data_IF_339851134335
#
_entry.id   IF_339851134335
#
_cell.length_a   1.000
_cell.length_b   1.000
_cell.length_c   1.000
_cell.angle_alpha   90.00
_cell.angle_beta   90.00
_cell.angle_gamma   90.00
#
_symmetry.space_group_name_H-M   'P 1'
#
loop_
_entity.id
_entity.type
_entity.pdbx_description
1 polymer ?
#
# COMPACT_ATOMS: atom_id res chain seq x y z
N UNK A 1 -26.29 38.12 19.84
CA UNK A 1 -24.97 36.83 20.86
C UNK A 1 -25.54 36.04 20.49
N UNK A 2 -25.66 35.34 19.74
CA UNK A 2 -25.79 33.61 18.97
C UNK A 2 -24.64 32.82 19.99
N UNK A 3 -24.69 31.64 20.80
CA UNK A 3 -23.77 30.98 21.31
C UNK A 3 -22.77 30.12 20.24
N UNK A 4 -21.98 30.00 20.23
CA UNK A 4 -21.14 29.39 19.12
C UNK A 4 -21.35 28.15 19.87
N UNK A 5 -22.29 26.75 19.58
CA UNK A 5 -21.54 25.41 20.58
C UNK A 5 -20.73 25.21 19.86
N UNK A 6 -18.88 25.38 20.48
CA UNK A 6 -18.18 24.59 20.06
C UNK A 6 -18.26 23.25 20.83
N UNK A 7 -18.42 22.43 19.72
CA UNK A 7 -17.89 21.16 19.74
C UNK A 7 -16.54 20.76 19.95
N UNK A 8 -16.10 19.34 20.62
CA UNK A 8 -14.57 19.55 20.93
C UNK A 8 -14.19 19.14 19.31
N UNK A 9 -13.11 19.58 19.34
CA UNK A 9 -12.33 19.40 18.14
C UNK A 9 -11.87 17.78 18.41
N UNK A 10 -11.89 16.83 17.32
CA UNK A 10 -11.45 15.58 17.56
C UNK A 10 -10.12 15.94 16.72
N UNK A 11 -9.04 15.16 17.60
CA UNK A 11 -7.97 15.76 17.10
C UNK A 11 -7.85 15.03 15.84
N UNK A 12 -7.11 15.49 15.00
CA UNK A 12 -6.93 15.44 13.81
C UNK A 12 -6.33 14.58 13.14
N UNK A 13 -7.09 13.41 12.58
CA UNK A 13 -7.40 12.32 12.26
C UNK A 13 -5.79 11.80 11.50
N UNK A 14 -4.89 10.99 11.93
CA UNK A 14 -3.10 10.86 11.96
C UNK A 14 -3.66 10.28 10.21
N UNK A 15 -4.19 9.45 9.79
CA UNK A 15 -5.07 9.14 8.33
C UNK A 15 -6.26 8.82 8.42
N UNK A 16 -6.65 9.76 6.55
CA UNK A 16 -7.82 9.43 5.83
C UNK A 16 -7.79 8.28 4.89
N UNK A 17 -8.65 7.74 4.63
CA UNK A 17 -8.56 6.78 3.60
C UNK A 17 -10.23 6.57 3.12
N UNK A 18 -9.71 6.69 1.45
CA UNK A 18 -10.54 6.56 0.15
C UNK A 18 -10.36 5.39 -0.26
N UNK A 19 -11.43 5.22 -1.46
CA UNK A 19 -11.47 4.23 -2.47
C UNK A 19 -11.42 5.09 -3.84
N UNK A 20 -10.81 5.36 -4.68
CA UNK A 20 -10.57 5.78 -5.92
C UNK A 20 -10.93 4.79 -6.73
N UNK A 21 -11.62 5.01 -7.49
CA UNK A 21 -12.69 4.24 -8.39
C UNK A 21 -12.50 3.47 -9.32
N UNK A 22 -11.24 4.57 -9.84
CA UNK A 22 -10.67 4.03 -11.42
C UNK A 22 -10.87 3.61 -12.38
N UNK A 23 -10.63 2.43 -13.19
CA UNK A 23 -11.26 1.80 -14.54
C UNK A 23 -11.20 -0.10 -15.17
N UNK A 24 -12.00 0.02 -15.93
CA UNK A 24 -11.53 -1.52 -16.39
C UNK A 24 -10.57 -1.64 -17.00
N UNK A 25 -10.09 -2.49 -17.05
CA UNK A 25 -8.66 -3.35 -17.77
C UNK A 25 -9.04 -3.78 -19.25
N UNK A 26 -8.52 -3.78 -20.30
CA UNK A 26 -9.09 -5.22 -21.48
C UNK A 26 -9.26 -6.08 -21.46
N UNK A 27 -8.34 -6.50 -20.55
CA UNK A 27 -8.49 -8.13 -20.14
C UNK A 27 -9.87 -8.37 -18.80
N UNK A 28 -10.55 -7.72 -18.57
CA UNK A 28 -11.65 -7.66 -17.74
C UNK A 28 -11.49 -7.57 -16.04
N UNK A 29 -9.86 -7.30 -15.54
CA UNK A 29 -9.97 -7.12 -14.60
C UNK A 29 -9.99 -5.54 -14.27
N UNK A 30 -10.13 -4.84 -13.04
CA UNK A 30 -10.64 -3.80 -12.92
C UNK A 30 -9.12 -3.21 -12.30
N UNK A 31 -8.94 -1.85 -12.20
CA UNK A 31 -7.82 -0.98 -11.79
C UNK A 31 -8.61 -0.12 -10.72
N UNK A 32 -8.38 0.57 -9.47
CA UNK A 32 -8.90 0.79 -8.43
C UNK A 32 -7.58 1.31 -7.57
N UNK A 33 -7.48 2.21 -7.03
CA UNK A 33 -6.56 2.14 -5.65
C UNK A 33 -7.20 2.39 -4.08
N UNK A 34 -6.40 2.46 -3.32
CA UNK A 34 -6.78 2.87 -1.69
C UNK A 34 -5.48 4.28 -1.60
N UNK A 35 -6.47 5.16 -1.64
CA UNK A 35 -5.72 6.55 -1.20
C UNK A 35 -6.26 6.58 -0.29
N UNK A 36 -4.70 6.87 0.75
CA UNK A 36 -4.04 7.23 2.27
C UNK A 36 -3.84 8.61 2.09
N UNK A 37 -4.49 10.06 3.19
CA UNK A 37 -3.95 10.84 3.28
C UNK A 37 -3.38 11.02 4.83
N UNK A 38 -2.53 11.02 5.24
CA UNK A 38 -1.57 11.27 5.61
C UNK A 38 -1.53 12.71 6.62
N UNK A 39 -1.96 13.20 8.28
CA UNK A 39 -1.33 14.11 8.56
C UNK A 39 -0.05 14.71 8.45
N UNK A 40 0.26 16.08 8.52
CA UNK A 40 1.90 16.39 8.13
C UNK A 40 2.20 15.77 9.64
N UNK A 41 3.49 15.27 9.28
CA UNK A 41 4.62 14.49 10.05
C UNK A 41 4.22 13.18 10.25
N UNK A 42 3.40 12.57 10.36
CA UNK A 42 2.89 11.68 10.43
C UNK A 42 3.32 10.03 8.57
N UNK A 43 3.33 9.00 9.15
CA UNK A 43 3.93 8.04 8.29
C UNK A 43 2.95 7.02 7.91
N UNK A 44 3.25 5.89 7.07
CA UNK A 44 2.31 5.01 7.29
C UNK A 44 3.66 3.95 6.40
N UNK A 45 3.32 2.23 6.75
CA UNK A 45 4.30 1.84 6.46
C UNK A 45 4.13 1.42 5.14
N UNK A 46 4.74 0.54 4.49
CA UNK A 46 5.28 -0.44 3.45
C UNK A 46 4.74 -1.58 3.65
N UNK A 47 4.78 -2.90 3.02
CA UNK A 47 4.39 -3.94 3.20
C UNK A 47 5.30 -5.12 3.86
N UNK A 48 6.47 -4.67 3.77
CA UNK A 48 7.68 -4.96 4.63
C UNK A 48 8.23 -3.72 5.53
N UNK A 49 7.79 -3.26 7.08
CA UNK A 49 8.23 -2.27 6.88
C UNK A 49 9.16 -1.86 8.27
N UNK A 50 10.06 -3.01 7.89
CA UNK A 50 11.30 -3.15 8.23
C UNK A 50 11.62 -3.54 9.70
N UNK A 51 12.29 -2.83 10.82
CA UNK A 51 12.38 -3.17 12.11
C UNK A 51 11.24 -2.83 13.32
N UNK A 52 10.95 -1.88 13.04
CA UNK A 52 9.88 -1.31 14.12
C UNK A 52 8.47 -0.61 13.23
N UNK A 53 8.01 -1.32 12.45
CA UNK A 53 6.94 -0.71 11.52
C UNK A 53 5.75 -1.62 12.04
N UNK A 54 4.42 -1.53 11.68
CA UNK A 54 3.28 -1.79 11.64
C UNK A 54 3.24 -2.60 10.50
N UNK A 55 2.82 -3.72 9.84
CA UNK A 55 2.56 -3.92 8.30
C UNK A 55 1.32 -3.80 8.40
N UNK A 56 0.17 -3.38 7.23
CA UNK A 56 -0.77 -3.11 6.69
C UNK A 56 -1.36 -4.71 6.64
N UNK A 57 -2.31 -4.58 7.24
CA UNK A 57 -3.22 -6.27 6.91
C UNK A 57 -4.79 -5.65 6.39
N UNK A 58 -4.97 -6.34 5.12
CA UNK A 58 -6.47 -5.86 4.70
C UNK A 58 -7.41 -6.83 4.70
N UNK A 59 -8.74 -7.10 4.71
CA UNK A 59 -9.40 -7.90 4.49
C UNK A 59 -10.52 -7.19 3.51
N UNK A 60 -11.03 -8.02 2.53
CA UNK A 60 -11.46 -7.62 0.97
C UNK A 60 -12.60 -8.68 1.21
N UNK A 61 -13.18 -9.43 2.14
CA UNK A 61 -13.83 -10.10 2.10
C UNK A 61 -15.81 -10.05 2.10
N UNK A 62 -15.66 -8.64 2.35
CA UNK A 62 -17.04 -8.27 2.02
C UNK A 62 -17.20 -7.80 0.61
N UNK A 63 -16.46 -7.23 -0.19
CA UNK A 63 -16.41 -7.37 -1.48
C UNK A 63 -17.62 -7.78 -2.17
N UNK A 64 -17.86 -7.32 -3.32
CA UNK A 64 -19.39 -8.50 -4.22
C UNK A 64 -18.31 -8.58 -5.96
N UNK A 65 -18.50 -9.54 -6.20
CA UNK A 65 -18.16 -9.96 -7.63
C UNK A 65 -16.68 -9.76 -7.40
N UNK A 66 -15.74 -9.79 -6.70
CA UNK A 66 -14.32 -9.76 -6.68
C UNK A 66 -13.75 -11.23 -6.04
N UNK A 67 -13.06 -11.91 -7.76
CA UNK A 67 -12.30 -13.11 -6.97
C UNK A 67 -11.09 -12.90 -6.35
N UNK A 68 -10.35 -11.83 -6.49
CA UNK A 68 -8.79 -11.57 -5.97
C UNK A 68 -8.53 -10.02 -6.07
N UNK A 69 -8.01 -9.37 -4.75
CA UNK A 69 -7.70 -8.11 -4.96
C UNK A 69 -5.90 -8.37 -4.51
N UNK A 70 -5.12 -7.68 -5.86
CA UNK A 70 -3.69 -7.44 -5.60
C UNK A 70 -3.11 -6.04 -5.71
N UNK A 71 -2.26 -5.98 -4.56
CA UNK A 71 -1.79 -4.36 -4.31
C UNK A 71 -0.64 -4.45 -4.83
N UNK A 72 -0.39 -3.37 -5.91
CA UNK A 72 0.56 -2.95 -6.71
C UNK A 72 1.42 -2.01 -5.81
N UNK A 73 2.20 -1.97 -4.73
CA UNK A 73 2.96 -1.12 -4.15
C UNK A 73 4.00 -0.34 -4.86
N UNK A 74 4.04 0.90 -4.95
CA UNK A 74 4.52 2.10 -5.44
C UNK A 74 6.07 2.10 -4.62
N UNK A 75 7.34 2.55 -5.13
CA UNK A 75 8.75 2.42 -4.22
C UNK A 75 8.44 3.39 -2.93
N UNK A 76 8.95 2.22 -1.75
CA UNK A 76 8.91 3.05 -0.35
C UNK A 76 9.57 4.20 -0.37
N UNK A 77 9.83 4.79 1.12
CA UNK A 77 11.16 5.62 1.80
C UNK A 77 11.75 4.77 2.51
N UNK A 78 12.92 4.86 2.75
CA UNK A 78 13.01 4.27 3.80
C UNK A 78 13.44 5.40 4.66
N UNK A 79 13.39 5.09 5.69
CA UNK A 79 13.14 6.23 7.35
C UNK A 79 14.29 5.49 8.57
N UNK A 80 14.90 6.17 8.96
CA UNK A 80 15.24 6.03 10.45
C UNK A 80 14.36 6.55 11.93
N UNK A 81 13.96 5.68 12.25
CA UNK A 81 12.66 6.33 14.00
C UNK A 81 13.18 5.70 14.65
N UNK A 82 13.64 6.61 15.87
CA UNK A 82 14.17 5.90 16.68
C UNK A 82 15.38 5.52 17.10
N UNK A 83 16.18 5.24 16.19
CA UNK A 83 17.66 4.18 15.51
C UNK A 83 17.34 3.21 14.68
N UNK A 84 15.72 2.95 14.89
CA UNK A 84 15.69 1.63 13.88
C UNK A 84 15.53 2.18 12.71
N UNK A 85 15.40 1.10 11.27
CA UNK A 85 15.18 1.17 10.15
C UNK A 85 13.57 0.73 9.98
N UNK A 86 12.98 1.64 9.08
CA UNK A 86 11.53 1.37 8.74
C UNK A 86 11.30 2.04 7.32
N UNK A 87 10.59 1.32 6.33
CA UNK A 87 9.90 1.69 5.25
C UNK A 87 8.49 2.01 5.11
N UNK A 88 8.10 3.02 4.48
CA UNK A 88 7.37 3.63 4.27
C UNK A 88 6.94 4.66 3.39
N UNK A 89 5.71 4.97 3.49
CA UNK A 89 5.19 6.71 2.81
C UNK A 89 4.73 7.73 3.89
N UNK A 90 5.01 8.75 3.03
CA UNK A 90 4.74 10.24 4.05
C UNK A 90 3.84 11.48 3.42
N UNK A 91 2.83 11.71 3.77
CA UNK A 91 2.19 12.95 3.74
C UNK A 91 1.07 12.08 2.50
N UNK A 92 1.41 11.47 1.39
CA UNK A 92 0.17 10.47 0.95
C UNK A 92 0.57 8.99 0.62
N UNK A 93 -0.37 8.00 0.43
CA UNK A 93 -0.11 6.38 -0.22
C UNK A 93 -1.14 6.60 -1.41
N UNK A 94 -0.80 6.62 -2.69
CA UNK A 94 -2.03 5.85 -3.59
C UNK A 94 -1.75 4.51 -3.80
N UNK A 95 -1.93 3.22 -3.02
CA UNK A 95 -2.12 2.24 -3.28
C UNK A 95 -2.57 1.73 -4.48
N UNK A 96 -1.89 1.45 -5.82
CA UNK A 96 -3.22 0.68 -7.13
C UNK A 96 -2.98 -0.60 -6.40
N UNK A 97 -4.75 -1.08 -7.21
CA UNK A 97 -5.19 -2.18 -6.43
C UNK A 97 -5.54 -3.15 -7.97
N UNK A 98 -5.00 -3.90 -8.04
CA UNK A 98 -5.79 -4.98 -9.50
C UNK A 98 -6.47 -5.84 -8.99
N UNK A 99 -7.93 -6.02 -9.42
CA UNK A 99 -9.37 -6.75 -9.20
C UNK A 99 -9.54 -7.48 -10.07
N UNK A 100 -9.44 -8.70 -9.96
CA UNK A 100 -9.70 -9.72 -10.55
C UNK A 100 -11.51 -9.59 -10.37
N UNK A 101 -12.42 -9.87 -11.25
CA UNK A 101 -13.62 -9.51 -11.18
C UNK A 101 -14.13 -10.83 -11.41
N UNK A 102 -15.62 -11.31 -10.93
CA UNK A 102 -16.35 -12.45 -11.64
C UNK A 102 -17.45 -11.65 -12.52
N UNK A 103 -17.34 -11.03 -12.92
CA UNK A 103 -18.25 -10.40 -13.61
C UNK A 103 -19.39 -9.67 -12.79
N UNK A 104 -20.41 -8.67 -13.80
CA UNK A 104 -20.81 -8.17 -13.00
C UNK A 104 -20.73 -6.38 -12.19
N UNK A 105 -21.73 -5.93 -11.72
CA UNK A 105 -21.34 -4.96 -11.14
C UNK A 105 -20.57 -5.04 -9.84
N UNK A 106 -18.87 -4.72 -9.91
CA UNK A 106 -18.30 -4.77 -8.63
C UNK A 106 -18.40 -3.53 -7.56
N UNK A 107 -19.01 -4.33 -6.36
CA UNK A 107 -18.63 -3.45 -5.43
C UNK A 107 -17.06 -3.56 -4.35
N UNK A 108 -16.08 -3.17 -3.70
CA UNK A 108 -15.00 -3.10 -3.53
C UNK A 108 -14.81 -2.47 -1.76
N UNK A 109 -14.94 -3.31 -0.56
CA UNK A 109 -14.79 -3.20 0.29
C UNK A 109 -13.58 -3.69 1.08
N UNK A 110 -13.21 -2.51 1.84
CA UNK A 110 -11.84 -2.68 2.55
C UNK A 110 -11.73 -2.58 3.96
N UNK A 111 -11.81 -3.38 4.80
CA UNK A 111 -11.61 -3.63 6.17
C UNK A 111 -9.77 -3.54 6.53
N UNK A 112 -9.39 -2.71 6.98
CA UNK A 112 -7.88 -2.60 6.86
C UNK A 112 -7.35 -2.55 8.42
N UNK A 113 -6.60 -2.62 8.73
CA UNK A 113 -5.19 -2.43 10.16
C UNK A 113 -4.43 -2.02 9.36
N UNK A 114 -3.80 -0.75 9.61
CA UNK A 114 -2.58 -0.08 9.27
C UNK A 114 -1.46 0.45 10.40
N UNK A 115 -0.64 0.71 10.50
CA UNK A 115 0.24 1.46 11.09
C UNK A 115 0.39 2.73 10.86
N UNK A 116 0.47 3.88 11.80
CA UNK A 116 0.37 5.00 11.24
C UNK A 116 1.80 5.54 12.62
N UNK A 117 2.90 6.56 12.16
CA UNK A 117 3.71 6.89 13.49
C UNK A 117 4.22 8.26 12.60
N UNK A 118 4.16 9.62 13.74
CA UNK A 118 5.00 10.41 14.03
C UNK A 118 6.15 10.53 15.11
N UNK A 119 5.79 11.11 16.57
CA UNK A 119 7.05 10.46 17.51
C UNK A 119 6.48 8.94 18.03
N UNK A 120 5.31 8.52 17.90
CA UNK A 120 4.70 7.37 18.57
C UNK A 120 4.14 6.45 17.13
N UNK A 121 4.17 5.28 17.01
CA UNK A 121 3.73 4.35 16.31
C UNK A 121 2.59 3.62 16.79
N UNK A 122 1.23 4.20 16.34
CA UNK A 122 -0.10 3.12 16.82
C UNK A 122 -0.87 2.73 15.76
N UNK A 123 -1.46 1.44 15.57
CA UNK A 123 -2.77 0.78 15.06
C UNK A 123 -3.80 1.90 14.69
N UNK A 124 -4.36 1.60 13.24
CA UNK A 124 -5.36 2.38 13.05
C UNK A 124 -6.07 1.41 12.21
N UNK A 125 -7.63 1.41 12.52
CA UNK A 125 -8.61 0.52 11.80
C UNK A 125 -9.31 1.95 11.04
N UNK A 126 -9.12 1.06 9.37
CA UNK A 126 -10.10 1.95 8.88
C UNK A 126 -10.80 1.39 7.93
N UNK A 127 -12.09 1.70 7.68
CA UNK A 127 -13.26 1.19 6.34
C UNK A 127 -13.26 1.79 5.57
N UNK A 128 -13.33 1.57 4.09
CA UNK A 128 -13.76 1.56 3.13
C UNK A 128 -14.65 1.15 1.78
N UNK A 129 -15.64 1.89 1.08
CA UNK A 129 -16.44 0.99 0.17
C UNK A 129 -16.36 1.90 -1.25
N UNK A 130 -16.70 1.43 -2.21
CA UNK A 130 -16.96 1.82 -3.54
C UNK A 130 -17.53 1.21 -4.57
N UNK A 131 -18.44 1.59 -4.73
CA UNK A 131 -18.80 0.95 -6.51
C UNK A 131 -18.16 1.04 -7.21
N UNK A 132 -17.70 -0.02 -8.17
CA UNK A 132 -16.55 0.47 -9.12
C UNK A 132 -17.06 0.71 -10.51
N UNK A 133 -17.13 1.69 -11.39
CA UNK A 133 -17.61 2.17 -12.74
C UNK A 133 -17.37 1.45 -13.88
N UNK A 134 -18.17 1.09 -14.45
CA UNK A 134 -17.78 0.07 -16.13
C UNK A 134 -17.55 1.19 -16.71
N UNK A 135 -16.08 2.04 -16.62
CA UNK A 135 -15.29 3.22 -17.30
C UNK A 135 -14.13 2.90 -17.41
N UNK A 136 -13.54 3.24 -18.96
CA UNK A 136 -12.08 3.44 -19.10
C UNK A 136 -11.51 4.65 -18.91
N UNK A 137 -11.96 5.26 -18.31
CA UNK A 137 -10.98 6.85 -18.08
C UNK A 137 -10.05 6.14 -16.82
N UNK A 138 -8.85 6.60 -17.47
CA UNK A 138 -7.81 6.79 -16.42
C UNK A 138 -7.52 7.72 -15.59
N UNK A 139 -7.83 7.25 -14.00
CA UNK A 139 -7.34 8.23 -13.19
C UNK A 139 -6.10 8.50 -12.89
N UNK A 140 -5.54 9.49 -13.02
CA UNK A 140 -4.35 10.31 -12.87
C UNK A 140 -3.21 9.82 -12.13
N UNK A 141 -3.83 10.06 -10.91
CA UNK A 141 -3.23 9.57 -9.81
C UNK A 141 -2.78 8.49 -9.42
N UNK A 142 -3.94 7.45 -9.37
CA UNK A 142 -3.34 5.64 -9.94
C UNK A 142 -2.83 5.00 -10.69
N UNK A 143 -2.65 6.37 -12.44
CA UNK A 143 -1.52 6.07 -13.18
C UNK A 143 -0.20 6.51 -12.81
N UNK A 144 0.35 7.67 -12.00
CA UNK A 144 1.31 8.11 -11.19
C UNK A 144 1.81 7.15 -10.73
N UNK A 145 0.89 6.39 -9.45
CA UNK A 145 1.52 5.30 -8.57
C UNK A 145 1.80 4.47 -9.33
N UNK A 146 1.50 3.62 -10.14
CA UNK A 146 1.82 2.44 -11.00
C UNK A 146 3.52 2.73 -11.74
N UNK A 147 3.60 4.19 -12.21
CA UNK A 147 4.78 4.09 -12.17
C UNK A 147 6.03 4.39 -11.73
N UNK A 148 5.57 4.67 -10.25
CA UNK A 148 6.37 4.20 -9.18
C UNK A 148 6.75 3.13 -8.81
N UNK A 149 5.87 2.21 -9.42
CA UNK A 149 6.14 0.34 -8.96
C UNK A 149 7.73 0.79 -9.24
N UNK A 150 8.49 -0.94 -8.45
CA UNK A 150 9.78 -1.26 -8.34
C UNK A 150 10.14 -1.99 -9.89
N UNK A 151 11.29 -1.63 -10.43
CA UNK A 151 11.79 -2.42 -11.35
C UNK A 151 11.39 -4.11 -11.35
N UNK A 152 10.80 -4.68 -12.38
CA UNK A 152 10.50 -5.95 -12.20
C UNK A 152 12.45 -6.63 -12.75
N UNK A 153 12.53 -7.90 -11.82
CA UNK A 153 13.43 -8.73 -12.43
C UNK A 153 14.17 -7.77 -13.88
N UNK A 154 13.19 -8.27 -15.57
CA UNK A 154 13.21 -8.24 -16.62
C UNK A 154 14.16 -6.71 -16.88
N UNK A 155 13.38 -5.71 -16.00
CA UNK A 155 13.13 -4.16 -16.42
C UNK A 155 14.78 -3.42 -15.60
N UNK A 156 15.18 -4.34 -14.49
CA UNK A 156 16.38 -4.08 -13.88
C UNK A 156 17.70 -5.09 -14.50
N UNK A 157 17.63 -5.59 -15.50
CA UNK A 157 17.74 -6.76 -16.02
C UNK A 157 18.82 -7.99 -15.48
N UNK A 158 17.90 -8.22 -14.10
CA UNK A 158 18.98 -9.01 -13.34
C UNK A 158 18.75 -10.35 -14.24
N UNK A 159 20.49 -10.94 -14.13
CA UNK A 159 20.27 -11.89 -15.04
C UNK A 159 20.42 -13.16 -14.07
N UNK A 160 21.02 -13.38 -12.64
CA UNK A 160 20.18 -14.35 -12.13
C UNK A 160 20.52 -14.12 -10.56
N UNK A 161 19.57 -14.63 -9.78
CA UNK A 161 18.93 -14.66 -8.02
C UNK A 161 19.74 -16.23 -7.37
N UNK A 162 20.75 -16.59 -6.80
CA UNK A 162 20.60 -17.44 -6.31
C UNK A 162 20.42 -17.30 -4.96
N UNK A 163 20.02 -18.42 -4.57
CA UNK A 163 19.71 -18.34 -2.71
C UNK A 163 20.35 -19.63 -2.15
N UNK A 164 21.34 -19.37 -1.37
CA UNK A 164 21.89 -20.04 -0.48
C UNK A 164 21.37 -21.08 0.91
N UNK A 165 20.98 -21.57 1.57
CA UNK A 165 20.40 -22.09 2.80
C UNK A 165 21.64 -23.17 3.54
N UNK A 166 22.37 -22.71 4.48
CA UNK A 166 23.36 -23.89 5.37
C UNK A 166 23.11 -23.48 6.42
N UNK A 167 23.28 -24.73 7.45
CA UNK A 167 23.09 -24.96 8.75
C UNK A 167 24.16 -23.54 9.27
N UNK A 168 23.77 -23.27 10.13
CA UNK A 168 24.41 -22.59 11.43
C UNK A 168 24.36 -23.10 12.83
N UNK A 169 25.06 -22.57 13.98
CA UNK A 169 24.97 -22.62 14.92
C UNK A 169 23.87 -22.62 16.01
N UNK A 170 22.72 -22.72 15.90
CA UNK A 170 21.78 -22.58 16.42
C UNK A 170 20.48 -21.63 15.21
N UNK A 171 21.09 -22.35 14.32
CA UNK A 171 20.04 -21.97 12.85
C UNK A 171 20.57 -22.34 11.76
N UNK A 172 20.03 -21.60 10.73
CA UNK A 172 20.17 -21.36 9.28
C UNK A 172 20.53 -19.61 8.98
N UNK A 173 21.88 -20.21 8.21
CA UNK A 173 22.42 -19.22 6.94
C UNK A 173 21.63 -18.98 5.66
N UNK A 174 21.26 -17.48 5.53
CA UNK A 174 20.64 -17.46 4.00
C UNK A 174 21.53 -16.41 3.36
N UNK A 175 21.86 -16.91 2.12
CA UNK A 175 22.46 -15.89 2.00
C UNK A 175 21.87 -15.97 0.20
N UNK A 176 21.68 -14.89 -0.01
CA UNK A 176 21.23 -14.54 -1.32
C UNK A 176 21.76 -13.37 -2.19
N UNK A 177 22.27 -13.72 -3.44
CA UNK A 177 22.77 -13.14 -4.31
C UNK A 177 22.08 -12.93 -5.05
N UNK A 178 22.17 -11.87 -5.85
CA UNK A 178 21.69 -11.31 -7.12
C UNK A 178 22.75 -10.73 -8.16
N UNK A 179 22.66 -11.40 -9.37
CA UNK A 179 23.45 -10.54 -10.56
C UNK A 179 22.97 -9.42 -11.11
N UNK A 180 23.10 -8.49 -11.24
CA UNK A 180 23.11 -6.96 -11.20
C UNK A 180 23.61 -6.62 -12.77
N UNK A 181 23.07 -6.12 -13.60
CA UNK A 181 24.13 -5.66 -14.58
C UNK A 181 24.90 -4.89 -14.16
N UNK A 182 26.41 -4.58 -14.92
CA UNK A 182 26.90 -3.46 -14.11
C UNK A 182 27.14 -2.24 -14.61
N UNK A 183 26.91 -1.41 -13.82
CA UNK A 183 26.79 -0.20 -13.67
C UNK A 183 27.97 0.28 -14.53
N UNK A 184 27.47 1.74 -15.12
CA UNK A 184 28.20 2.45 -16.16
C UNK A 184 28.88 3.31 -15.62
#
# INVERSE_FOLDING_TARGET
>A
MTPLVSGPAHAEDPVTAELRPGWRLPDGDHMAALHLQLAPGWKTYWRAPGEAGIPPVFDWSNSSNVARVTALWPTPHVFRQSGARSVGYKGELVLPLRIASTGGPVTLEANMMIGVCSDICVPQTLHVTAVLPDSTSVDPMIAAALAEAPFTAREARVSAVRCTVSPAKGGVKLRAEIDMPAIP
#
